data_IF_678954394444
#
_entry.id   IF_678954394444
#
_cell.length_a   1.000
_cell.length_b   1.000
_cell.length_c   1.000
_cell.angle_alpha   90.00
_cell.angle_beta   90.00
_cell.angle_gamma   90.00
#
_symmetry.space_group_name_H-M   'P 1'
#
loop_
_entity.id
_entity.type
_entity.pdbx_description
1 polymer ?
#
# COMPACT_ATOMS: atom_id res chain seq x y z
N UNK A 1 -1.74 3.87 -6.68
CA UNK A 1 -1.76 3.94 -4.99
C UNK A 1 -3.32 4.39 -5.14
N UNK A 2 -3.72 5.88 -5.32
CA UNK A 2 -4.97 6.04 -4.68
C UNK A 2 -5.68 4.91 -4.21
N UNK A 3 -6.61 4.09 -5.98
CA UNK A 3 -7.70 3.26 -5.42
C UNK A 3 -6.47 1.73 -4.56
N UNK A 4 -5.29 1.69 -3.76
CA UNK A 4 -5.65 0.58 -3.60
C UNK A 4 -5.50 1.34 -1.49
N UNK A 5 -5.48 2.58 -1.29
CA UNK A 5 -5.54 3.08 -0.22
C UNK A 5 -7.10 3.54 -0.23
N UNK A 6 -7.53 3.37 -1.03
CA UNK A 6 -9.47 3.53 -0.97
C UNK A 6 -9.59 1.64 -0.30
N UNK A 7 -9.04 0.93 -1.08
CA UNK A 7 -9.31 0.06 -1.09
C UNK A 7 -8.83 -0.87 0.79
N UNK A 8 -7.78 -0.11 1.21
CA UNK A 8 -7.32 -0.45 2.51
C UNK A 8 -7.90 0.23 3.51
N UNK A 9 -8.54 1.12 3.04
CA UNK A 9 -9.30 2.25 3.59
C UNK A 9 -10.93 1.88 4.20
N UNK A 10 -11.64 1.21 2.55
CA UNK A 10 -12.72 0.69 2.86
C UNK A 10 -13.08 -0.99 3.82
N UNK A 11 -11.66 -1.99 3.23
CA UNK A 11 -11.50 -3.21 3.83
C UNK A 11 -11.24 -2.87 5.62
N UNK A 12 -10.98 -1.88 6.30
CA UNK A 12 -11.05 -1.85 7.79
C UNK A 12 -10.02 -2.51 8.08
N UNK A 13 -8.55 -3.36 7.54
CA UNK A 13 -8.09 -4.18 7.88
C UNK A 13 -6.73 -3.37 8.59
N UNK A 14 -7.17 -1.86 9.07
CA UNK A 14 -6.30 -0.92 9.48
C UNK A 14 -6.44 -1.08 11.01
N UNK A 15 -7.91 -1.60 11.58
CA UNK A 15 -8.26 -1.61 12.99
C UNK A 15 -7.39 -2.79 13.50
N UNK A 16 -7.03 -4.00 12.80
CA UNK A 16 -7.02 -5.29 13.34
C UNK A 16 -5.42 -5.60 14.32
N UNK A 17 -4.24 -4.55 13.96
CA UNK A 17 -3.36 -4.76 13.85
C UNK A 17 -2.50 -3.35 14.19
N UNK A 18 -1.56 -2.88 15.04
CA UNK A 18 -0.51 -1.78 15.65
C UNK A 18 0.33 -1.53 14.02
N UNK A 19 0.71 -2.66 13.50
CA UNK A 19 1.67 -3.06 12.72
C UNK A 19 1.16 -2.15 10.88
N UNK A 20 -0.09 -2.57 11.03
CA UNK A 20 -1.18 -2.19 9.83
C UNK A 20 -1.37 -0.85 9.88
N UNK A 21 -1.60 -0.33 11.22
CA UNK A 21 -1.54 1.41 11.37
C UNK A 21 -0.67 2.13 10.99
N UNK A 22 0.47 1.47 11.24
CA UNK A 22 1.85 2.29 10.65
C UNK A 22 2.10 2.31 9.37
N UNK A 23 1.93 1.31 8.55
CA UNK A 23 1.89 0.83 7.17
C UNK A 23 1.21 1.89 6.70
N UNK A 24 -0.16 1.86 6.72
CA UNK A 24 -1.04 2.54 6.38
C UNK A 24 -0.92 3.95 6.20
N UNK A 25 -0.05 4.55 6.96
CA UNK A 25 0.68 5.76 7.79
C UNK A 25 1.18 6.03 6.46
N UNK A 26 2.16 5.43 6.50
CA UNK A 26 3.36 5.67 5.50
C UNK A 26 2.96 5.37 4.39
N UNK A 27 1.38 4.54 3.65
CA UNK A 27 0.97 4.45 2.58
C UNK A 27 0.17 6.03 1.95
N UNK A 28 0.08 6.66 3.24
CA UNK A 28 -1.09 8.09 3.27
C UNK A 28 0.41 9.39 2.66
N UNK A 29 1.11 9.25 3.70
CA UNK A 29 2.32 9.63 3.24
C UNK A 29 2.67 9.58 1.91
N UNK A 30 3.27 8.78 1.45
CA UNK A 30 3.62 8.47 0.01
C UNK A 30 2.71 9.07 -0.94
N UNK A 31 1.38 8.86 -0.66
CA UNK A 31 0.17 9.39 -1.52
C UNK A 31 0.36 11.50 -1.71
N UNK A 32 0.21 11.52 -0.28
CA UNK A 32 0.61 12.97 -0.05
C UNK A 32 1.84 13.47 -0.92
N UNK A 33 2.87 13.12 -1.31
CA UNK A 33 4.31 13.44 -1.64
C UNK A 33 4.16 13.08 -3.33
N UNK A 34 3.45 11.94 -3.73
CA UNK A 34 3.26 11.04 -4.73
C UNK A 34 2.42 11.93 -5.92
N UNK A 35 1.14 12.57 -5.25
CA UNK A 35 -0.15 13.19 -5.91
C UNK A 35 1.02 14.56 -6.19
N UNK A 36 1.28 15.71 -5.60
CA UNK A 36 1.91 16.79 -6.27
C UNK A 36 3.49 16.79 -6.91
N UNK A 37 4.05 15.70 -7.14
CA UNK A 37 4.80 15.37 -8.04
C UNK A 37 3.78 14.84 -8.82
N UNK A 38 2.96 13.90 -9.20
CA UNK A 38 2.65 13.64 -10.45
C UNK A 38 1.68 14.63 -11.35
N UNK A 39 1.04 15.80 -10.31
CA UNK A 39 0.65 17.02 -11.07
C UNK A 39 1.42 17.70 -11.50
N UNK A 40 2.62 18.58 -11.23
CA UNK A 40 3.83 18.64 -11.53
C UNK A 40 4.41 17.94 -12.58
N UNK A 41 4.66 17.02 -12.88
CA UNK A 41 4.58 15.93 -14.22
C UNK A 41 4.00 16.58 -14.97
N UNK A 42 2.66 15.99 -14.73
CA UNK A 42 1.78 16.36 -16.21
C UNK A 42 1.60 17.84 -16.48
N UNK A 43 1.64 18.74 -15.85
CA UNK A 43 1.98 20.24 -16.12
C UNK A 43 3.64 20.58 -16.64
N UNK A 44 4.21 19.98 -16.39
CA UNK A 44 5.96 19.82 -17.11
C UNK A 44 5.71 19.18 -18.26
N UNK A 45 5.15 18.48 -18.56
CA UNK A 45 4.62 17.76 -19.85
C UNK A 45 4.48 18.52 -20.60
N UNK A 46 2.56 19.22 -20.62
CA UNK A 46 2.39 19.80 -21.34
C UNK A 46 2.70 21.62 -21.48
N UNK A 47 3.66 21.95 -20.71
CA UNK A 47 4.79 23.25 -20.94
C UNK A 47 5.61 22.32 -21.81
N UNK A 48 5.82 21.75 -22.09
CA UNK A 48 7.24 21.11 -22.59
C UNK A 48 6.52 20.93 -24.23
N UNK A 49 5.29 20.36 -24.33
CA UNK A 49 4.32 19.95 -25.70
C UNK A 49 4.44 21.90 -26.14
N UNK A 50 3.68 22.81 -25.51
CA UNK A 50 3.73 23.98 -25.88
C UNK A 50 4.81 24.98 -26.44
N UNK A 51 5.73 25.17 -24.93
CA UNK A 51 6.69 25.84 -25.32
C UNK A 51 8.49 25.06 -25.88
N UNK A 52 8.50 24.29 -25.85
CA UNK A 52 9.71 22.88 -26.58
C UNK A 52 10.60 23.09 -25.68
N UNK A 53 10.76 23.32 -24.14
CA UNK A 53 11.31 23.66 -23.23
C UNK A 53 12.63 22.63 -22.93
N UNK A 54 13.77 22.37 -22.91
CA UNK A 54 14.55 21.59 -22.56
C UNK A 54 14.01 21.15 -21.18
N UNK A 55 14.57 22.72 -20.71
CA UNK A 55 13.99 22.28 -19.45
C UNK A 55 13.16 21.73 -18.48
N UNK A 56 11.85 21.88 -19.35
CA UNK A 56 10.71 21.74 -18.53
C UNK A 56 10.84 19.75 -19.33
N UNK A 57 11.37 19.43 -20.17
CA UNK A 57 11.69 18.17 -20.10
C UNK A 57 12.62 17.63 -19.43
N UNK A 58 13.45 17.97 -18.98
CA UNK A 58 14.27 17.24 -17.89
C UNK A 58 13.84 17.43 -16.50
N UNK A 59 13.14 18.69 -16.32
CA UNK A 59 12.28 18.34 -15.32
C UNK A 59 11.17 17.03 -15.00
N UNK A 60 10.20 16.82 -15.78
CA UNK A 60 8.93 16.19 -16.36
C UNK A 60 10.01 14.57 -16.15
N UNK A 61 11.15 14.25 -16.78
CA UNK A 61 12.37 12.93 -16.47
C UNK A 61 12.18 12.96 -15.36
N UNK A 62 12.76 13.85 -14.61
CA UNK A 62 13.40 13.88 -12.89
C UNK A 62 12.31 13.59 -12.25
N UNK A 63 10.91 13.90 -12.62
CA UNK A 63 9.80 13.93 -11.46
C UNK A 63 8.93 12.37 -11.78
N UNK A 64 9.41 12.12 -13.39
CA UNK A 64 8.92 10.76 -13.74
C UNK A 64 9.73 9.34 -12.47
N UNK A 65 11.00 9.72 -12.82
CA UNK A 65 12.37 8.73 -12.11
C UNK A 65 11.46 8.34 -10.60
N UNK A 66 11.42 9.77 -9.98
CA UNK A 66 10.43 9.56 -8.58
C UNK A 66 9.22 8.86 -8.22
N UNK A 67 8.30 9.26 -9.66
CA UNK A 67 7.22 8.73 -9.21
C UNK A 67 7.54 7.23 -9.54
N UNK A 68 7.93 6.70 -10.32
CA UNK A 68 8.62 5.05 -10.73
C UNK A 68 9.23 4.67 -9.42
N UNK A 69 10.07 5.16 -8.12
CA UNK A 69 10.71 4.81 -7.19
C UNK A 69 9.51 4.58 -5.73
N UNK A 70 8.26 5.64 -6.18
CA UNK A 70 7.40 6.12 -4.81
C UNK A 70 6.61 4.82 -4.91
N UNK A 71 5.94 5.04 -6.27
CA UNK A 71 5.28 3.60 -6.54
C UNK A 71 5.94 2.04 -6.59
N UNK A 72 7.18 2.11 -6.73
CA UNK A 72 7.73 0.73 -6.90
C UNK A 72 7.57 0.57 -5.18
N UNK A 73 8.20 1.43 -4.21
CA UNK A 73 8.09 1.40 -2.73
C UNK A 73 6.60 0.87 -2.42
N UNK A 74 5.56 1.95 -3.07
CA UNK A 74 4.10 1.58 -1.96
C UNK A 74 3.79 0.03 -2.51
N UNK A 75 4.45 -0.77 -3.71
CA UNK A 75 3.77 -2.24 -3.99
C UNK A 75 4.69 -2.89 -2.80
N UNK A 76 5.83 -2.49 -2.73
CA UNK A 76 6.88 -3.41 -1.74
C UNK A 76 5.91 -3.31 -0.60
N UNK A 77 5.94 -2.07 -0.23
CA UNK A 77 4.68 -1.90 1.51
C UNK A 77 3.45 -3.08 1.46
N UNK A 78 2.88 -2.86 -0.21
CA UNK A 78 1.62 -3.96 -0.26
C UNK A 78 2.47 -5.53 0.04
N UNK A 79 3.20 -5.74 -0.79
CA UNK A 79 3.91 -7.17 -0.49
C UNK A 79 4.27 -8.03 1.07
N UNK A 80 5.00 -6.98 1.64
CA UNK A 80 5.55 -7.14 2.98
C UNK A 80 4.18 -7.01 3.94
N UNK A 81 2.98 -6.22 3.92
CA UNK A 81 2.27 -6.50 5.03
C UNK A 81 0.96 -7.77 4.35
N UNK A 82 1.71 -8.70 3.38
CA UNK A 82 0.70 -9.63 3.13
C UNK A 82 1.66 -11.03 3.48
N UNK A 83 3.01 -10.80 3.84
CA UNK A 83 4.16 -11.64 4.32
C UNK A 83 3.56 -11.90 5.72
N UNK A 84 3.84 -10.89 6.43
CA UNK A 84 3.67 -10.90 7.85
C UNK A 84 1.73 -11.23 8.49
N UNK A 85 1.10 -11.60 7.14
CA UNK A 85 -0.86 -12.18 7.73
C UNK A 85 -0.56 -13.33 7.42
N UNK A 86 0.15 -14.01 6.14
CA UNK A 86 0.22 -15.42 6.22
C UNK A 86 0.28 -16.21 6.66
N UNK A 87 1.30 -16.08 8.35
CA UNK A 87 1.66 -16.65 8.79
C UNK A 87 0.80 -16.69 9.88
N UNK A 88 -0.36 -16.16 9.75
CA UNK A 88 -1.32 -15.90 11.48
C UNK A 88 -2.39 -16.45 10.84
N UNK A 89 -3.06 -16.40 9.80
CA UNK A 89 -4.24 -17.08 9.52
C UNK A 89 -4.18 -18.56 9.83
N UNK A 90 -2.61 -18.99 9.32
CA UNK A 90 -2.56 -20.45 9.62
C UNK A 90 -2.47 -21.00 11.34
N UNK A 91 -1.96 -19.63 12.15
CA UNK A 91 -2.44 -20.10 13.75
C UNK A 91 -3.32 -19.98 14.23
N UNK A 92 -4.31 -19.30 13.30
CA UNK A 92 -5.81 -18.91 14.09
C UNK A 92 -6.71 -20.33 13.99
N UNK A 93 -6.21 -20.45 12.59
CA UNK A 93 -6.56 -21.64 12.27
C UNK A 93 -6.81 -23.33 12.95
N UNK A 94 -5.22 -23.37 13.06
CA UNK A 94 -5.26 -24.44 13.86
C UNK A 94 -5.27 -24.32 15.43
N UNK A 95 -5.66 -23.09 15.83
CA UNK A 95 -6.15 -22.58 17.20
C UNK A 95 -7.69 -23.24 17.16
N UNK A 96 -8.18 -22.96 16.54
CA UNK A 96 -9.76 -22.94 16.34
C UNK A 96 -10.29 -24.27 15.88
N UNK A 97 -9.10 -25.68 15.39
CA UNK A 97 -8.98 -26.73 14.92
C UNK A 97 -8.65 -27.56 16.47
N UNK A 98 -7.89 -27.24 17.79
CA UNK A 98 -7.74 -28.19 18.68
C UNK A 98 -8.50 -27.27 19.52
N UNK A 99 -9.37 -26.29 19.55
CA UNK A 99 -10.59 -25.72 20.61
C UNK A 99 -11.76 -26.51 20.16
N UNK A 100 -12.00 -27.22 19.14
CA UNK A 100 -13.15 -28.04 19.54
C UNK A 100 -12.72 -29.32 20.40
N UNK A 101 -13.54 -28.97 21.56
CA UNK A 101 -13.55 -30.06 22.57
C UNK A 101 -14.41 -31.58 21.60
N UNK A 102 -13.16 -32.73 21.99
CA UNK A 102 -13.34 -33.84 21.44
C UNK A 102 -14.79 -34.43 22.19
N UNK A 103 -16.29 -34.65 21.14
CA UNK A 103 -17.26 -35.53 21.58
C UNK A 103 -16.85 -36.73 22.46
N UNK A 104 -16.22 -36.86 23.20
CA UNK A 104 -15.98 -37.82 24.40
C UNK A 104 -16.38 -37.32 25.66
N UNK A 105 -16.64 -36.80 26.20
CA UNK A 105 -17.58 -36.32 27.84
C UNK A 105 -18.72 -35.43 27.35
N UNK A 106 -19.80 -36.29 26.92
CA UNK A 106 -20.91 -36.22 27.25
C UNK A 106 -22.17 -37.33 27.62
N UNK A 107 -20.68 -38.76 27.58
CA UNK A 107 -21.13 -40.32 28.05
C UNK A 107 -20.56 -40.51 29.52
N UNK A 108 -20.81 -39.59 30.71
CA UNK A 108 -21.03 -39.96 32.02
C UNK A 108 -21.33 -39.73 33.10
#
# INVERSE_FOLDING_TARGET
MLFNNMLHFHSGINQLKPMHKRVFRIKCGLFLVGYPISVSTAASYLTFVLSCSTLAYATFSVAEYFLIGINSFFYFLVVWEFEGSKVEVYIKHRQHEHASPSMEDIQK
#
